data_IF_557350758179
#
_entry.id   IF_557350758179
#
_cell.length_a   1.000
_cell.length_b   1.000
_cell.length_c   1.000
_cell.angle_alpha   90.00
_cell.angle_beta   90.00
_cell.angle_gamma   90.00
#
_symmetry.space_group_name_H-M   'P 1'
#
loop_
_entity.id
_entity.type
_entity.pdbx_description
1 polymer ?
#
# COMPACT_ATOMS: atom_id res chain seq x y z
N UNK A 1 -5.80 -15.05 4.24
CA UNK A 1 -6.05 -13.40 4.47
C UNK A 1 -7.62 -13.10 5.42
N UNK A 2 -8.32 -13.90 4.49
CA UNK A 2 -9.80 -13.81 5.40
C UNK A 2 -9.90 -13.80 6.71
N UNK A 3 -9.36 -15.26 7.62
CA UNK A 3 -9.20 -14.59 8.73
C UNK A 3 -8.67 -13.75 9.71
N UNK A 4 -7.66 -12.96 8.82
CA UNK A 4 -7.01 -12.18 9.79
C UNK A 4 -7.32 -10.42 9.84
N UNK A 5 -8.56 -10.89 8.40
CA UNK A 5 -9.05 -9.74 8.18
C UNK A 5 -10.11 -9.12 9.11
N UNK A 6 -9.93 -7.78 10.20
CA UNK A 6 -10.58 -7.17 10.87
C UNK A 6 -11.37 -8.00 11.84
N UNK A 7 -10.03 -8.88 13.02
CA UNK A 7 -10.67 -10.16 13.54
C UNK A 7 -11.45 -10.05 14.89
N UNK A 8 -11.14 -8.47 15.54
CA UNK A 8 -11.89 -7.96 16.50
C UNK A 8 -13.16 -7.59 15.72
N UNK A 9 -13.55 -7.37 14.59
CA UNK A 9 -15.33 -6.76 14.27
C UNK A 9 -15.77 -7.51 14.27
N UNK A 10 -17.31 -7.42 15.05
CA UNK A 10 -18.44 -8.66 15.49
C UNK A 10 -18.72 -9.10 14.20
N UNK A 11 -18.92 -8.88 12.79
CA UNK A 11 -18.75 -9.36 11.49
C UNK A 11 -17.99 -10.36 11.02
N UNK A 12 -16.95 -9.78 11.31
CA UNK A 12 -15.87 -11.04 10.93
C UNK A 12 -15.07 -12.02 11.95
N UNK A 13 -15.64 -11.55 13.19
CA UNK A 13 -14.86 -12.55 14.29
C UNK A 13 -16.41 -14.16 14.38
N UNK A 14 -16.04 -14.48 15.52
CA UNK A 14 -17.32 -16.35 15.85
C UNK A 14 -18.24 -15.70 15.36
N UNK A 15 -18.87 -16.43 14.91
CA UNK A 15 -20.93 -16.96 14.48
C UNK A 15 -20.64 -15.47 13.90
N UNK A 16 -20.36 -14.46 13.25
CA UNK A 16 -20.32 -13.53 11.80
C UNK A 16 -20.28 -13.86 10.29
N UNK A 17 -21.20 -13.24 9.53
CA UNK A 17 -20.59 -14.32 8.47
C UNK A 17 -19.90 -12.85 7.42
N UNK A 18 -19.31 -11.87 7.98
CA UNK A 18 -18.31 -11.49 7.25
C UNK A 18 -17.13 -12.16 6.56
N UNK A 19 -16.67 -13.04 7.22
CA UNK A 19 -15.67 -13.91 6.26
C UNK A 19 -15.87 -15.08 5.29
N UNK A 20 -17.13 -15.22 5.35
CA UNK A 20 -17.71 -15.88 4.16
C UNK A 20 -18.36 -14.95 3.02
N UNK A 21 -18.97 -13.91 3.30
CA UNK A 21 -19.03 -12.98 2.55
C UNK A 21 -17.71 -12.36 1.61
N UNK A 22 -16.92 -11.91 2.31
CA UNK A 22 -15.76 -11.35 1.65
C UNK A 22 -14.79 -12.44 0.98
N UNK A 23 -15.25 -13.62 1.53
CA UNK A 23 -14.53 -14.46 0.49
C UNK A 23 -15.18 -14.86 -0.88
N UNK A 24 -16.60 -14.77 -0.83
CA UNK A 24 -17.21 -14.97 -2.46
C UNK A 24 -16.82 -13.23 -3.25
N UNK A 25 -16.61 -12.20 -2.40
CA UNK A 25 -16.49 -10.96 -3.14
C UNK A 25 -14.87 -11.12 -3.91
N UNK A 26 -13.92 -11.56 -2.81
CA UNK A 26 -12.15 -11.46 -3.25
C UNK A 26 -12.43 -12.75 -4.49
N UNK A 27 -13.29 -13.79 -4.48
CA UNK A 27 -13.45 -15.09 -5.55
C UNK A 27 -14.00 -14.97 -6.62
N UNK A 28 -14.92 -13.71 -6.82
CA UNK A 28 -15.37 -13.06 -7.66
C UNK A 28 -14.48 -12.06 -8.15
N UNK A 29 -14.16 -11.53 -7.46
CA UNK A 29 -13.31 -10.73 -8.35
C UNK A 29 -11.80 -11.26 -8.79
N UNK A 30 -11.33 -12.63 -8.14
CA UNK A 30 -10.43 -12.81 -8.88
C UNK A 30 -10.86 -13.72 -10.62
N UNK A 31 -12.14 -14.27 -10.50
CA UNK A 31 -12.43 -14.49 -11.57
C UNK A 31 -13.54 -13.45 -12.82
N UNK A 32 -13.63 -12.12 -12.49
CA UNK A 32 -13.77 -11.22 -12.92
C UNK A 32 -13.15 -10.44 -14.08
N UNK A 33 -11.59 -10.62 -13.07
CA UNK A 33 -10.08 -10.13 -13.73
C UNK A 33 -9.07 -11.37 -13.63
N UNK A 34 -8.99 -12.10 -14.12
CA UNK A 34 -7.79 -13.44 -13.90
C UNK A 34 -6.93 -12.74 -13.98
N UNK A 35 -6.49 -11.75 -14.99
CA UNK A 35 -4.70 -11.32 -15.22
C UNK A 35 -4.25 -10.59 -13.94
N UNK A 36 -5.09 -9.94 -13.20
CA UNK A 36 -5.06 -9.14 -11.36
C UNK A 36 -4.84 -10.71 -10.70
N UNK A 37 -6.42 -11.16 -10.70
CA UNK A 37 -6.73 -12.40 -9.73
C UNK A 37 -6.77 -11.66 -8.05
N UNK A 38 -6.39 -12.37 -7.71
CA UNK A 38 -6.42 -11.62 -5.89
C UNK A 38 -5.19 -11.55 -5.63
N UNK A 39 -4.83 -10.26 -5.26
CA UNK A 39 -3.59 -9.79 -4.66
C UNK A 39 -3.96 -9.09 -3.36
N UNK A 40 -2.57 -9.60 -2.67
CA UNK A 40 -2.69 -9.49 -0.80
C UNK A 40 -2.94 -7.85 -1.07
N UNK A 41 -3.51 -7.46 0.40
CA UNK A 41 -4.32 -5.91 0.63
C UNK A 41 -5.77 -6.01 0.40
N UNK A 42 -5.70 -6.65 -0.97
CA UNK A 42 -7.49 -6.09 -1.40
C UNK A 42 -8.35 -7.10 -0.22
N UNK A 43 -8.43 -7.96 0.41
CA UNK A 43 -8.86 -8.42 1.65
C UNK A 43 -9.60 -7.20 2.44
N UNK A 44 -8.38 -6.14 2.48
CA UNK A 44 -8.75 -5.03 3.56
C UNK A 44 -9.48 -4.10 2.86
N UNK A 45 -9.34 -3.91 1.75
CA UNK A 45 -9.98 -2.78 0.82
C UNK A 45 -11.31 -3.47 0.69
N UNK A 46 -11.36 -4.77 0.16
CA UNK A 46 -13.30 -5.48 0.59
C UNK A 46 -13.80 -5.61 1.35
N UNK A 47 -12.72 -5.88 2.50
CA UNK A 47 -13.61 -6.11 3.81
C UNK A 47 -14.31 -4.34 4.72
N UNK A 48 -13.51 -3.53 4.10
CA UNK A 48 -13.68 -2.24 4.77
C UNK A 48 -15.37 -2.11 4.19
N UNK A 49 -14.85 -2.04 2.42
CA UNK A 49 -16.13 -1.67 2.13
C UNK A 49 -17.67 -2.37 2.16
N UNK A 50 -17.61 -4.27 2.36
CA UNK A 50 -18.61 -4.56 3.24
C UNK A 50 -19.02 -4.19 4.60
N UNK A 51 -17.97 -3.82 5.42
CA UNK A 51 -18.69 -3.11 6.58
C UNK A 51 -19.48 -1.49 6.37
N UNK A 52 -19.35 -1.08 4.63
CA UNK A 52 -19.84 0.76 4.71
C UNK A 52 -20.66 0.60 3.82
N UNK A 53 -20.60 -0.58 3.52
CA UNK A 53 -22.15 -0.70 2.41
C UNK A 53 -23.05 -1.63 2.55
N UNK A 54 -24.00 -1.67 1.81
CA UNK A 54 -25.62 -2.61 2.44
C UNK A 54 -25.61 -3.72 1.80
N UNK A 55 -24.83 -3.59 0.94
CA UNK A 55 -24.80 -5.45 -0.08
C UNK A 55 -23.64 -5.82 -0.21
N UNK A 56 -23.00 -7.01 -0.71
CA UNK A 56 -22.23 -7.98 -0.55
C UNK A 56 -21.93 -7.37 -2.55
N UNK A 57 -22.60 -6.99 -3.56
CA UNK A 57 -22.81 -7.29 -4.19
C UNK A 57 -22.15 -5.35 -4.89
N UNK A 58 -23.12 -4.31 -3.83
CA UNK A 58 -22.49 -2.89 -4.11
C UNK A 58 -20.39 -2.84 -3.46
N UNK A 59 -20.14 -3.66 -2.43
CA UNK A 59 -18.62 -4.04 -2.19
C UNK A 59 -18.03 -4.38 -3.49
N UNK A 60 -18.43 -5.42 -4.06
CA UNK A 60 -17.72 -6.32 -5.12
C UNK A 60 -17.60 -5.08 -6.28
N UNK A 61 -18.66 -4.73 -6.63
CA UNK A 61 -18.82 -3.47 -8.08
C UNK A 61 -18.20 -2.16 -7.40
N UNK A 62 -17.98 -1.98 -6.49
CA UNK A 62 -17.23 -0.74 -5.88
C UNK A 62 -15.85 -1.19 -5.61
N UNK A 63 -15.27 -2.09 -5.30
CA UNK A 63 -13.86 -2.71 -5.34
C UNK A 63 -13.06 -3.35 -6.68
N UNK A 64 -14.28 -3.54 -7.22
CA UNK A 64 -13.49 -3.72 -9.28
C UNK A 64 -13.54 -2.34 -9.76
N UNK A 65 -14.28 -1.13 -9.41
CA UNK A 65 -14.57 0.28 -10.09
C UNK A 65 -13.13 1.18 -9.43
N UNK A 66 -12.58 0.70 -7.81
CA UNK A 66 -11.50 1.41 -7.49
C UNK A 66 -10.25 0.45 -8.47
N UNK A 67 -10.24 -0.75 -8.94
CA UNK A 67 -8.79 -1.53 -9.12
C UNK A 67 -9.07 -1.20 -10.92
N UNK A 68 -9.75 -1.01 -11.24
CA UNK A 68 -9.88 -0.48 -12.91
C UNK A 68 -10.10 0.60 -13.53
N UNK A 69 -10.19 1.75 -12.55
CA UNK A 69 -10.71 2.90 -12.64
C UNK A 69 -9.93 4.04 -12.15
N UNK A 70 -9.47 3.73 -11.16
CA UNK A 70 -8.74 4.35 -10.22
C UNK A 70 -7.46 4.39 -9.85
N UNK A 71 -7.05 3.06 -10.21
CA UNK A 71 -5.66 3.07 -9.68
C UNK A 71 -5.07 2.27 -11.33
N UNK A 72 -3.49 2.37 -11.15
CA UNK A 72 -2.77 2.15 -12.32
C UNK A 72 -3.33 0.69 -12.89
N UNK A 73 -3.21 0.49 -14.01
CA UNK A 73 -3.82 -0.92 -14.30
C UNK A 73 -2.86 -2.06 -13.50
N UNK A 74 -1.66 -2.11 -14.12
CA UNK A 74 -0.31 -2.90 -12.87
C UNK A 74 -0.13 -2.43 -11.51
N UNK A 75 -0.85 -1.90 -10.90
CA UNK A 75 -0.80 -1.58 -9.44
C UNK A 75 -0.91 -2.92 -8.42
N UNK A 76 -2.04 -3.87 -8.86
CA UNK A 76 -1.74 -4.92 -8.37
C UNK A 76 -1.73 -6.45 -8.94
N UNK A 77 -0.93 -5.92 -10.34
CA UNK A 77 0.12 -7.39 -10.00
C UNK A 77 0.81 -8.14 -9.67
N UNK A 78 1.38 -9.07 -9.14
CA UNK A 78 2.24 -10.05 -8.68
C UNK A 78 3.60 -9.43 -8.15
N UNK A 79 4.47 -8.94 -8.87
CA UNK A 79 5.23 -7.87 -8.77
C UNK A 79 5.02 -6.27 -8.04
N UNK A 80 4.01 -6.10 -7.69
CA UNK A 80 3.54 -4.95 -7.14
C UNK A 80 4.53 -3.86 -7.96
N UNK A 81 4.87 -3.73 -8.86
CA UNK A 81 5.65 -2.66 -9.80
C UNK A 81 5.48 -1.45 -9.24
N UNK A 82 4.21 -1.25 -9.66
CA UNK A 82 3.36 0.62 -9.69
C UNK A 82 3.43 1.02 -7.87
N UNK A 83 2.99 -0.06 -6.92
CA UNK A 83 2.91 0.66 -5.55
C UNK A 83 4.66 0.74 -4.89
N UNK A 84 5.66 -0.07 -5.53
CA UNK A 84 7.07 -0.25 -5.34
C UNK A 84 7.23 1.53 -6.05
N UNK A 85 7.10 1.68 -7.19
CA UNK A 85 7.38 2.99 -7.56
C UNK A 85 6.65 4.40 -6.68
N UNK A 86 5.76 4.08 -6.44
CA UNK A 86 4.96 5.16 -5.98
C UNK A 86 5.80 5.29 -4.70
N UNK A 87 6.18 4.12 -3.76
CA UNK A 87 6.85 4.29 -2.62
C UNK A 87 8.12 5.28 -2.87
N UNK A 88 8.95 4.96 -3.63
CA UNK A 88 9.89 6.13 -4.08
C UNK A 88 9.75 7.51 -4.62
N UNK A 89 8.73 7.28 -5.31
CA UNK A 89 8.02 8.70 -5.41
C UNK A 89 7.87 9.11 -4.22
N UNK A 90 7.12 9.04 -2.78
CA UNK A 90 6.57 9.62 -1.60
C UNK A 90 8.39 9.71 -1.24
N UNK A 91 8.84 9.06 -1.21
CA UNK A 91 10.63 9.52 -0.37
C UNK A 91 10.97 10.57 -0.98
N UNK A 92 11.01 10.81 -2.61
CA UNK A 92 11.39 12.25 -3.24
C UNK A 92 10.55 13.29 -3.15
N UNK A 93 9.26 13.04 -2.58
CA UNK A 93 8.77 14.07 -2.57
C UNK A 93 8.68 14.64 -1.06
N UNK A 94 9.14 14.09 0.03
CA UNK A 94 9.12 13.67 1.56
C UNK A 94 10.41 14.49 1.17
N UNK A 95 11.85 14.49 0.54
CA UNK A 95 12.85 14.81 0.47
C UNK A 95 12.97 16.39 -0.11
N UNK A 96 12.01 16.60 -0.66
CA UNK A 96 11.42 17.76 -1.80
C UNK A 96 10.68 18.77 -0.71
N UNK A 97 9.67 18.41 -0.12
CA UNK A 97 8.64 19.12 0.30
C UNK A 97 8.99 19.31 1.88
N UNK A 98 9.77 17.93 2.33
CA UNK A 98 10.52 18.18 3.89
C UNK A 98 11.55 17.83 4.15
N UNK A 99 12.61 18.38 3.84
CA UNK A 99 14.06 17.82 3.74
C UNK A 99 14.85 17.12 4.99
N UNK A 100 14.09 17.90 6.13
CA UNK A 100 14.57 18.20 7.40
C UNK A 100 14.02 16.85 7.49
N UNK A 101 13.21 16.21 7.58
CA UNK A 101 12.68 15.09 7.86
C UNK A 101 12.66 14.06 7.32
N UNK A 102 13.30 14.26 5.96
CA UNK A 102 14.08 13.45 4.83
C UNK A 102 15.67 13.05 5.48
N UNK A 103 16.08 13.62 6.12
CA UNK A 103 17.53 13.37 6.55
C UNK A 103 17.39 13.25 7.85
N UNK A 104 16.35 13.31 9.09
CA UNK A 104 16.11 12.64 9.87
C UNK A 104 16.01 11.01 9.42
N UNK A 105 15.27 10.92 8.73
CA UNK A 105 14.98 9.27 8.44
C UNK A 105 16.11 8.41 8.00
N UNK A 106 16.93 9.09 7.22
CA UNK A 106 18.50 8.67 7.03
C UNK A 106 19.09 8.73 7.85
N UNK A 107 19.51 9.38 9.02
CA UNK A 107 20.09 9.39 10.27
C UNK A 107 19.86 8.19 11.10
N UNK A 108 18.79 8.44 11.08
CA UNK A 108 18.19 7.15 11.71
C UNK A 108 17.90 5.59 11.20
N UNK A 109 18.41 5.87 10.19
CA UNK A 109 18.25 4.56 9.43
C UNK A 109 16.84 3.95 9.22
N UNK A 110 15.95 4.51 8.87
CA UNK A 110 14.19 4.31 8.59
C UNK A 110 14.27 3.97 7.06
N UNK A 111 14.03 3.14 6.65
CA UNK A 111 13.24 2.84 5.26
C UNK A 111 12.22 3.27 4.74
N UNK A 112 11.80 4.78 4.79
CA UNK A 112 9.97 5.25 4.37
C UNK A 112 9.22 4.51 3.79
N UNK A 113 9.87 3.76 2.51
CA UNK A 113 9.32 2.91 1.50
C UNK A 113 8.93 1.65 2.35
N UNK A 114 9.68 1.19 3.13
CA UNK A 114 8.91 0.09 3.67
C UNK A 114 7.81 0.20 4.81
N UNK A 115 7.78 1.26 5.97
CA UNK A 115 7.31 1.67 6.49
C UNK A 115 5.64 2.44 6.17
N UNK A 116 5.71 3.03 4.62
CA UNK A 116 4.75 3.06 4.18
C UNK A 116 3.94 2.67 3.09
N UNK A 117 4.68 1.87 3.49
CA UNK A 117 3.92 0.60 1.73
C UNK A 117 2.84 0.20 1.73
N UNK A 118 1.78 -0.18 3.11
CA UNK A 118 0.91 -0.79 3.14
C UNK A 118 0.03 0.54 3.14
N UNK A 119 -0.02 1.36 3.36
CA UNK A 119 -0.71 2.95 3.02
C UNK A 119 -1.08 3.41 1.47
N UNK A 120 -0.14 2.55 0.47
CA UNK A 120 -0.28 2.92 -1.06
C UNK A 120 -1.06 1.47 -1.20
N UNK A 121 -0.68 0.57 -0.82
CA UNK A 121 -1.69 -0.88 -0.83
C UNK A 121 -3.40 -0.97 -0.33
N UNK A 122 -3.29 -0.76 0.39
CA UNK A 122 -4.37 -1.09 1.20
C UNK A 122 -4.75 0.47 1.45
N UNK A 123 -5.13 1.53 0.93
CA UNK A 123 -5.26 2.76 0.65
C UNK A 123 -5.94 3.48 1.96
N UNK A 124 -4.90 3.11 3.12
CA UNK A 124 -4.95 3.08 3.97
C UNK A 124 -5.84 2.75 5.38
N UNK A 125 -6.41 1.39 4.86
CA UNK A 125 -7.43 0.55 5.59
C UNK A 125 -6.70 0.20 6.71
N UNK A 126 -5.73 -0.22 6.89
CA UNK A 126 -5.14 -0.96 8.35
C UNK A 126 -4.50 0.07 9.13
N UNK A 127 -4.56 1.71 8.63
CA UNK A 127 -3.81 2.18 9.55
C UNK A 127 -4.56 4.01 9.96
N UNK A 128 -5.67 4.53 8.76
CA UNK A 128 -6.54 5.38 9.18
C UNK A 128 -7.52 4.96 10.08
N UNK A 129 -8.41 5.77 11.05
CA UNK A 129 -9.52 5.94 11.70
C UNK A 129 -11.26 5.19 10.23
N UNK A 130 -11.50 4.61 10.86
CA UNK A 130 -12.95 4.43 9.96
C UNK A 130 -13.24 5.64 9.24
N UNK A 131 -13.76 6.71 10.07
CA UNK A 131 -14.73 7.83 9.96
C UNK A 131 -13.18 8.60 8.97
N UNK A 132 -12.11 9.20 9.31
CA UNK A 132 -11.20 9.74 8.47
C UNK A 132 -10.56 9.22 7.26
N UNK A 133 -10.55 7.52 6.89
CA UNK A 133 -10.36 6.81 5.91
C UNK A 133 -11.66 7.11 4.73
N UNK A 134 -12.99 7.05 5.49
CA UNK A 134 -13.78 7.31 3.89
C UNK A 134 -13.86 8.52 3.70
N UNK A 135 -13.48 9.88 4.70
CA UNK A 135 -13.62 11.30 3.90
C UNK A 135 -12.38 10.85 3.01
N UNK A 136 -11.27 10.36 3.38
CA UNK A 136 -9.82 9.70 2.35
C UNK A 136 -10.80 9.05 1.08
N UNK A 137 -11.28 8.46 1.09
CA UNK A 137 -11.91 7.79 0.03
C UNK A 137 -13.23 8.58 -0.68
N UNK A 138 -13.83 9.28 -0.21
CA UNK A 138 -14.70 10.10 -0.88
C UNK A 138 -13.84 10.94 -1.72
N UNK A 139 -12.71 11.48 -1.44
CA UNK A 139 -12.04 12.95 -2.55
C UNK A 139 -11.00 11.70 -3.51
N UNK A 140 -10.81 10.43 -2.72
CA UNK A 140 -10.18 9.75 -4.00
C UNK A 140 -10.33 8.92 -4.82
N UNK A 141 -12.34 8.51 -4.96
CA UNK A 141 -13.35 8.60 -5.79
C UNK A 141 -13.02 9.40 -6.68
N UNK A 142 -12.71 10.47 -6.55
CA UNK A 142 -13.43 11.93 -7.17
C UNK A 142 -12.20 12.40 -7.80
N UNK A 143 -10.58 12.45 -7.44
CA UNK A 143 -9.41 12.51 -7.96
C UNK A 143 -8.67 11.82 -8.55
N UNK A 144 -8.73 10.11 -8.04
CA UNK A 144 -7.91 9.36 -8.32
C UNK A 144 -6.43 9.41 -7.14
N UNK A 145 -5.85 8.50 -7.89
CA UNK A 145 -4.37 8.57 -6.87
C UNK A 145 -3.47 9.07 -6.70
N UNK A 146 -3.74 10.43 -7.13
CA UNK A 146 -3.43 11.67 -6.17
C UNK A 146 -3.02 11.89 -5.11
N UNK A 147 -4.43 11.81 -4.82
CA UNK A 147 -5.30 11.67 -3.28
C UNK A 147 -4.15 10.94 -2.23
N UNK A 148 -3.60 10.09 -3.08
CA UNK A 148 -2.98 9.07 -1.84
C UNK A 148 -1.57 9.26 -1.53
N UNK A 149 -1.01 9.69 -2.51
CA UNK A 149 0.63 11.16 -2.52
C UNK A 149 0.01 12.10 -1.29
N UNK A 150 -1.06 13.10 -1.44
CA UNK A 150 -0.90 14.15 -0.47
C UNK A 150 -1.91 13.79 0.79
N UNK A 151 -2.44 12.78 0.82
CA UNK A 151 -2.79 12.48 2.35
C UNK A 151 -1.24 11.53 2.73
N UNK A 152 -0.23 10.93 2.37
CA UNK A 152 0.64 10.09 2.99
C UNK A 152 1.74 11.44 3.50
N UNK A 153 1.74 12.41 2.37
CA UNK A 153 2.61 13.69 2.91
C UNK A 153 2.18 14.58 3.71
N UNK A 154 0.51 14.72 4.19
CA UNK A 154 -0.43 15.28 4.99
C UNK A 154 -0.10 15.04 6.32
N UNK A 155 0.03 13.28 6.44
CA UNK A 155 0.13 12.92 7.74
C UNK A 155 1.37 12.79 8.56
N UNK A 156 2.62 12.79 7.41
CA UNK A 156 3.71 13.19 7.50
C UNK A 156 4.06 14.87 7.99
N UNK A 157 3.37 15.71 7.05
CA UNK A 157 3.60 17.18 7.45
C UNK A 157 3.42 17.24 8.76
N UNK A 158 1.92 17.07 9.43
CA UNK A 158 1.14 16.84 10.35
C UNK A 158 1.79 16.44 11.66
N UNK A 159 2.30 15.41 11.89
CA UNK A 159 3.47 15.03 12.71
C UNK A 159 4.96 15.26 12.65
N UNK A 160 5.41 15.70 11.57
CA UNK A 160 7.03 15.74 11.73
C UNK A 160 7.69 16.50 12.86
N UNK A 161 7.28 17.68 13.88
CA UNK A 161 8.09 17.48 15.14
C UNK A 161 8.12 16.42 15.95
N UNK A 162 7.55 15.93 16.12
CA UNK A 162 7.22 14.43 17.06
C UNK A 162 8.10 13.42 15.70
N UNK A 163 8.18 13.33 15.72
CA UNK A 163 8.73 12.31 14.58
C UNK A 163 10.26 12.71 14.42
N UNK A 164 10.61 14.22 14.59
CA UNK A 164 11.95 14.84 14.96
C UNK A 164 12.67 14.53 16.24
N UNK A 165 11.76 14.13 16.98
CA UNK A 165 12.27 13.93 18.43
C UNK A 165 12.24 12.68 19.10
N UNK A 166 12.23 11.32 18.12
CA UNK A 166 12.61 10.40 18.17
C UNK A 166 14.25 10.46 17.89
N UNK A 167 14.74 9.11 18.70
CA UNK A 167 16.59 9.19 19.03
C UNK A 167 16.84 8.20 18.21
N UNK A 168 15.78 7.69 17.51
CA UNK A 168 16.41 6.42 16.81
C UNK A 168 15.60 5.22 15.97
N UNK A 169 15.78 4.75 14.91
CA UNK A 169 14.60 4.00 14.08
C UNK A 169 14.00 3.17 14.82
N UNK A 170 13.82 2.71 16.15
CA UNK A 170 12.83 1.74 16.47
C UNK A 170 11.61 2.40 17.17
N UNK A 171 11.88 3.95 17.97
CA UNK A 171 10.96 4.67 18.53
C UNK A 171 10.60 5.55 17.37
N UNK A 172 10.95 5.86 15.84
CA UNK A 172 10.45 6.50 14.56
C UNK A 172 9.84 5.34 14.37
N UNK A 173 9.64 4.11 14.13
CA UNK A 173 8.64 3.00 13.69
C UNK A 173 7.80 3.22 14.47
N UNK A 174 7.99 3.08 15.52
CA UNK A 174 6.89 2.75 16.67
C UNK A 174 5.90 4.18 16.66
N UNK A 175 6.44 5.21 16.24
CA UNK A 175 5.95 6.36 16.66
C UNK A 175 4.70 6.34 15.06
N UNK A 176 5.93 5.87 13.85
CA UNK A 176 4.56 6.14 12.94
C UNK A 176 3.68 5.39 12.45
N UNK A 177 3.61 4.17 13.50
CA UNK A 177 2.40 2.88 13.58
C UNK A 177 1.01 3.38 13.98
N UNK A 178 1.55 4.36 15.50
CA UNK A 178 0.62 5.10 16.30
C UNK A 178 -0.20 6.21 15.84
N UNK A 179 0.65 7.15 15.35
CA UNK A 179 0.49 8.58 14.85
C UNK A 179 -1.02 8.46 13.80
N UNK A 180 -0.83 7.30 12.76
CA UNK A 180 -2.17 7.38 12.03
C UNK A 180 -3.47 6.74 12.59
N UNK A 181 -3.02 5.80 13.78
CA UNK A 181 -4.48 5.76 14.53
C UNK A 181 -5.17 6.73 15.15
N UNK A 182 -4.00 7.59 15.27
CA UNK A 182 -4.81 8.93 16.20
C UNK A 182 -5.29 10.10 15.14
N UNK A 183 -5.28 9.76 14.19
CA UNK A 183 -5.95 10.94 12.72
C UNK A 183 -7.32 10.93 12.92
N UNK A 184 -8.01 11.39 14.13
CA UNK A 184 -9.38 11.69 14.17
C UNK A 184 -9.81 12.97 13.22
N UNK A 185 -8.94 13.49 12.67
CA UNK A 185 -9.82 15.19 12.39
C UNK A 185 -9.28 14.91 11.14
N UNK A 186 -10.14 14.43 9.86
CA UNK A 186 -10.56 14.43 8.89
C UNK A 186 -10.23 15.76 8.21
N UNK A 187 -10.89 16.76 8.38
CA UNK A 187 -11.19 18.11 7.80
C UNK A 187 -9.63 18.97 8.45
N UNK A 188 -8.96 18.50 9.09
CA UNK A 188 -7.83 19.28 9.13
C UNK A 188 -6.77 18.51 8.17
N UNK A 189 -6.86 17.07 8.13
CA UNK A 189 -5.82 16.18 7.49
C UNK A 189 -6.11 16.72 5.87
N UNK A 190 -7.46 16.76 5.35
CA UNK A 190 -8.45 17.18 3.95
C UNK A 190 -7.51 18.24 3.91
N UNK A 191 -7.73 19.68 4.59
CA UNK A 191 -7.37 20.89 4.40
C UNK A 191 -5.34 21.12 4.00
N UNK A 192 -4.78 20.59 4.86
CA UNK A 192 -3.57 20.06 4.75
C UNK A 192 -3.06 19.56 2.95
N UNK A 193 -3.61 18.35 2.83
CA UNK A 193 -3.94 17.87 1.76
C UNK A 193 -4.16 18.12 0.31
N UNK A 194 -5.05 19.46 0.63
CA UNK A 194 -5.52 19.87 -0.84
C UNK A 194 -5.48 21.58 -0.71
N UNK A 195 -4.98 22.23 0.35
CA UNK A 195 -4.52 23.65 0.44
C UNK A 195 -3.09 24.09 0.86
N UNK A 196 -2.71 23.09 1.18
CA UNK A 196 -1.51 22.82 1.52
C UNK A 196 -0.57 22.76 0.47
N UNK A 197 -0.75 21.33 0.23
CA UNK A 197 0.07 20.05 -0.53
C UNK A 197 -0.17 19.79 -2.07
N UNK A 198 -1.23 20.85 -2.27
CA UNK A 198 -1.93 20.31 -4.16
C UNK A 198 -1.18 21.59 -4.41
N UNK A 199 -0.21 22.51 -4.54
CA UNK A 199 0.67 22.89 -5.21
C UNK A 199 1.83 22.47 -5.61
N UNK A 200 2.05 21.27 -4.54
CA UNK A 200 3.37 20.69 -4.83
C UNK A 200 3.16 19.37 -5.07
N UNK A 201 2.20 18.69 -4.90
CA UNK A 201 1.56 17.69 -5.57
C UNK A 201 0.24 17.33 -6.73
N UNK A 202 1.07 16.74 -7.80
CA UNK A 202 -0.50 17.35 -9.12
C UNK A 202 0.46 16.26 -9.95
N UNK A 203 -0.31 15.73 -10.83
CA UNK A 203 0.30 14.85 -12.15
C UNK A 203 1.38 14.99 -12.65
N UNK A 204 1.58 16.35 -12.98
CA UNK A 204 2.87 17.12 -13.92
C UNK A 204 4.26 16.68 -13.56
N UNK A 205 3.80 16.55 -11.76
CA UNK A 205 5.16 16.04 -10.51
C UNK A 205 5.36 15.05 -10.64
N UNK A 206 4.39 14.58 -10.54
CA UNK A 206 4.37 12.17 -9.80
C UNK A 206 4.83 11.82 -10.98
N UNK A 207 3.65 12.18 -12.10
CA UNK A 207 4.02 10.46 -12.89
C UNK A 207 5.14 10.79 -13.74
N UNK A 208 5.86 11.48 -14.22
CA UNK A 208 7.87 11.78 -14.64
C UNK A 208 8.46 11.00 -13.43
N UNK A 209 8.12 10.89 -11.66
CA UNK A 209 8.86 10.28 -11.05
C UNK A 209 8.40 9.15 -10.89
N UNK A 210 7.04 9.10 -11.38
CA UNK A 210 6.42 7.27 -10.99
C UNK A 210 7.32 6.47 -12.58
N UNK A 211 6.94 6.71 -13.54
CA UNK A 211 7.24 6.27 -14.89
C UNK A 211 8.99 6.26 -14.48
N UNK A 212 9.99 7.06 -14.03
CA UNK A 212 11.28 7.14 -13.79
C UNK A 212 11.76 5.71 -12.75
N UNK A 213 10.69 5.64 -11.95
CA UNK A 213 10.73 4.97 -10.99
C UNK A 213 10.30 3.34 -11.18
N UNK A 214 9.22 3.45 -12.04
CA UNK A 214 8.75 2.02 -12.42
C UNK A 214 10.21 1.26 -13.23
N UNK A 215 10.63 1.84 -14.19
CA UNK A 215 11.53 1.54 -15.12
C UNK A 215 12.85 1.00 -14.06
N UNK A 216 13.06 1.83 -12.91
CA UNK A 216 14.20 1.11 -12.16
C UNK A 216 13.61 0.05 -11.24
N UNK A 217 12.68 -0.16 -10.87
CA UNK A 217 11.90 -1.24 -10.11
C UNK A 217 11.93 -2.61 -11.14
N UNK A 218 11.95 -2.18 -12.32
CA UNK A 218 11.61 -3.47 -13.61
C UNK A 218 12.85 -3.90 -13.99
N UNK A 219 13.75 -3.13 -13.73
CA UNK A 219 15.50 -3.17 -14.23
C UNK A 219 16.02 -4.64 -12.65
N UNK A 220 15.91 -3.83 -11.80
CA UNK A 220 16.37 -4.20 -10.37
C UNK A 220 15.44 -6.03 -10.27
N UNK A 221 13.81 -6.18 -10.67
CA UNK A 221 13.37 -7.41 -10.70
C UNK A 221 14.16 -8.01 -11.88
N UNK A 222 14.03 -7.69 -13.02
CA UNK A 222 14.57 -8.48 -14.26
C UNK A 222 15.90 -9.00 -13.84
N UNK A 223 16.90 -8.25 -13.15
CA UNK A 223 18.37 -8.31 -12.99
C UNK A 223 18.67 -9.98 -11.52
N UNK A 224 17.70 -9.40 -11.02
CA UNK A 224 17.20 -10.11 -9.27
C UNK A 224 16.76 -11.84 -9.73
N UNK A 225 15.71 -12.01 -11.21
CA UNK A 225 15.32 -12.65 -11.64
C UNK A 225 16.56 -13.72 -13.06
N UNK A 226 17.53 -13.16 -13.21
CA UNK A 226 18.42 -13.55 -13.42
C UNK A 226 19.96 -14.10 -12.51
N UNK A 227 20.03 -13.13 -11.70
CA UNK A 227 20.96 -13.82 -10.98
C UNK A 227 20.21 -15.35 -9.86
N UNK A 228 18.99 -15.19 -9.61
CA UNK A 228 18.42 -16.36 -8.91
C UNK A 228 18.61 -17.65 -10.10
N UNK A 229 17.85 -17.24 -11.44
CA UNK A 229 17.96 -18.61 -11.88
C UNK A 229 19.64 -18.76 -12.67
N UNK A 230 20.81 -17.89 -12.51
CA UNK A 230 21.97 -18.48 -12.65
C UNK A 230 22.27 -19.32 -11.10
N UNK A 231 22.15 -18.63 -10.13
CA UNK A 231 22.33 -19.49 -8.99
C UNK A 231 21.06 -20.76 -8.61
N UNK A 232 20.41 -21.13 -9.61
CA UNK A 232 19.49 -22.29 -9.50
C UNK A 232 20.31 -23.20 -10.71
N UNK A 233 20.62 -22.52 -11.60
CA UNK A 233 21.79 -23.47 -12.48
C UNK A 233 23.26 -24.36 -12.15
N UNK A 234 23.80 -23.30 -10.91
CA UNK A 234 24.88 -23.88 -10.38
C UNK A 234 24.74 -24.84 -9.67
N UNK A 235 23.37 -24.81 -8.44
CA UNK A 235 23.00 -25.42 -7.71
C UNK A 235 22.73 -26.99 -8.54
N UNK A 236 22.15 -26.86 -9.37
CA UNK A 236 22.13 -28.37 -9.74
C UNK A 236 22.92 -28.84 -10.59
N UNK A 237 23.83 -28.07 -11.43
CA UNK A 237 25.29 -28.52 -12.26
C UNK A 237 25.92 -29.08 -10.81
N UNK A 238 25.63 -28.51 -9.86
CA UNK A 238 26.77 -29.32 -8.32
C UNK A 238 26.32 -30.86 -7.89
N UNK A 239 25.77 -30.87 -7.77
CA UNK A 239 24.60 -31.89 -7.64
C UNK A 239 25.63 -33.31 -8.00
N UNK A 240 26.01 -34.61 -6.87
CA UNK A 240 26.43 -35.82 -7.68
C UNK A 240 25.49 -36.52 -7.88
N UNK A 241 26.22 -37.69 -9.17
CA UNK A 241 24.91 -38.14 -9.79
C UNK A 241 24.65 -38.84 -8.67
N UNK A 242 23.36 -39.66 -8.22
CA UNK A 242 22.77 -39.94 -7.53
C UNK A 242 23.15 -41.48 -7.29
N UNK A 243 24.29 -42.42 -5.91
CA UNK A 243 23.97 -43.70 -6.36
C UNK A 243 23.00 -44.23 -6.37
N UNK A 244 22.81 -45.04 -7.54
CA UNK A 244 21.95 -46.23 -7.60
C UNK A 244 21.66 -46.97 -6.68
N UNK A 245 20.25 -47.08 -5.88
CA UNK A 245 20.28 -48.32 -4.94
C UNK A 245 20.26 -49.61 -6.19
N UNK A 246 21.34 -50.63 -5.68
CA UNK A 246 21.41 -52.03 -6.04
C UNK A 246 20.19 -52.57 -4.89
N UNK A 247 19.79 -53.69 -5.41
CA UNK A 247 18.28 -54.22 -5.13
C UNK A 247 19.10 -55.51 -3.94
#
# INVERSE_FOLDING_TARGET
DLHRTFPTNILFGPGGHGIEKLKNILLAYSLHNPTVGYCQGMNLLAGTLLLTNNSEEEAFWILTAMMVRHLPDDYFTQQLLSPQADQRVLKDLVQEIMPRLSTHFQEMHVDLTAVTFSWFLTLFTDCLPVETLLRVWDVFFVEGMMVVFRIAVAILWMNEKEILKCKNGAAVYCFMKQMTLGMHQADKLLKVAFVTLKSYIHPEKVEPKRIRHQQAVRQELLQEQQLRQMRTFAACASSPPGKKREL
#
